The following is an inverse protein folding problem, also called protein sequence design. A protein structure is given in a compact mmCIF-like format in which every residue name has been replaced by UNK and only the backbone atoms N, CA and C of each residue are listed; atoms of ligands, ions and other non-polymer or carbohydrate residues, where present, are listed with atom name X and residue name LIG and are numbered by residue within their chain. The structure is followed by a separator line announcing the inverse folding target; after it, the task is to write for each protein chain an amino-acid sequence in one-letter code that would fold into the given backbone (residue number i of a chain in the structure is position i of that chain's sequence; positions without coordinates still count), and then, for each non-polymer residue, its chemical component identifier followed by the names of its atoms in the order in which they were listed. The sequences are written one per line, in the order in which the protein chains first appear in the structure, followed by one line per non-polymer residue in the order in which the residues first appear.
data_IF_641725497819
#
_entry.id   IF_641725497819
#
_cell.length_a   1.000
_cell.length_b   1.000
_cell.length_c   1.000
_cell.angle_alpha   90.00
_cell.angle_beta   90.00
_cell.angle_gamma   90.00
#
_symmetry.space_group_name_H-M   'P 1'
#
loop_
_entity.id
_entity.type
_entity.pdbx_description
1 polymer ?
#
# COMPACT_ATOMS: atom_id res chain seq x y z
N UNK A 1 -29.14 -23.02 5.66
CA UNK A 1 -28.34 -22.08 5.17
C UNK A 1 -27.20 -21.71 5.13
N UNK A 2 -25.89 -21.93 4.46
CA UNK A 2 -24.43 -21.60 5.08
C UNK A 2 -24.02 -20.24 4.71
N UNK A 3 -24.42 -19.41 5.55
CA UNK A 3 -24.03 -17.87 5.58
C UNK A 3 -22.66 -18.10 5.12
N UNK A 4 -21.92 -17.89 4.11
CA UNK A 4 -20.57 -17.66 3.73
C UNK A 4 -20.09 -16.69 4.42
N UNK A 5 -18.98 -17.03 6.16
CA UNK A 5 -18.03 -16.57 6.69
C UNK A 5 -17.31 -16.18 5.82
N UNK A 6 -17.83 -14.61 4.78
CA UNK A 6 -16.32 -13.97 4.52
C UNK A 6 -15.66 -13.37 5.39
N UNK A 7 -14.61 -14.37 5.34
CA UNK A 7 -13.67 -14.32 6.45
C UNK A 7 -12.75 -12.84 6.03
N UNK A 8 -13.32 -11.77 7.18
CA UNK A 8 -12.22 -10.62 7.16
C UNK A 8 -10.90 -11.02 6.91
N UNK A 9 -10.55 -10.42 5.57
CA UNK A 9 -8.96 -10.73 5.49
C UNK A 9 -8.68 -10.11 6.58
N UNK A 10 -7.32 -10.69 7.28
CA UNK A 10 -6.63 -10.42 8.11
C UNK A 10 -6.31 -8.85 8.48
N UNK A 11 -6.79 -8.86 9.63
CA UNK A 11 -5.87 -7.13 9.33
C UNK A 11 -4.36 -6.79 9.29
N UNK A 12 -3.94 -6.38 7.89
CA UNK A 12 -2.88 -5.56 7.76
C UNK A 12 -2.27 -4.71 8.83
N UNK A 13 -1.05 -6.26 9.13
CA UNK A 13 -0.04 -5.88 10.39
C UNK A 13 0.90 -5.09 10.18
N UNK A 14 1.72 -3.66 11.13
CA UNK A 14 2.47 -2.92 10.50
C UNK A 14 3.75 -3.62 9.67
N UNK A 15 4.08 -4.35 10.33
CA UNK A 15 5.08 -5.05 9.28
C UNK A 15 4.72 -5.81 7.95
N UNK A 16 3.80 -6.03 7.73
CA UNK A 16 3.36 -6.56 6.19
C UNK A 16 2.81 -5.39 5.82
N UNK A 17 3.06 -4.42 6.21
CA UNK A 17 2.26 -2.59 5.50
C UNK A 17 3.89 -2.24 5.37
N UNK A 18 5.11 -2.05 5.80
CA UNK A 18 5.98 -1.93 5.75
C UNK A 18 6.75 -2.52 4.60
N UNK A 19 6.34 -3.95 5.07
CA UNK A 19 7.13 -4.73 3.54
C UNK A 19 6.02 -4.69 2.53
N UNK A 20 4.89 -4.05 2.52
CA UNK A 20 4.36 -3.86 1.07
C UNK A 20 4.78 -2.71 0.29
N UNK A 21 5.10 -1.42 1.39
CA UNK A 21 6.10 -0.18 0.90
C UNK A 21 7.05 -0.71 0.14
N UNK A 22 8.51 -1.57 0.81
CA UNK A 22 9.28 -1.76 0.67
C UNK A 22 9.10 -2.45 -1.07
N UNK A 23 8.13 -3.12 -1.32
CA UNK A 23 8.11 -4.02 -2.62
C UNK A 23 7.49 -2.88 -2.85
N UNK A 24 6.66 -2.14 -2.92
CA UNK A 24 5.72 -1.50 -3.68
C UNK A 24 6.91 -0.21 -4.43
N UNK A 25 7.83 0.10 -3.48
CA UNK A 25 9.07 1.26 -4.21
C UNK A 25 9.81 0.62 -5.20
N UNK A 26 10.31 -0.73 -4.65
CA UNK A 26 11.51 -1.35 -5.55
C UNK A 26 11.01 -1.40 -6.92
N UNK A 27 9.25 -1.39 -7.04
CA UNK A 27 8.87 -1.72 -8.44
C UNK A 27 8.13 -0.40 -9.05
N UNK A 28 7.89 0.37 -8.37
CA UNK A 28 7.73 2.08 -9.10
C UNK A 28 8.57 2.82 -9.14
N UNK A 29 9.65 2.62 -8.83
CA UNK A 29 10.78 3.40 -9.53
C UNK A 29 11.21 2.70 -10.98
N UNK A 30 10.87 1.93 -11.62
CA UNK A 30 11.26 0.98 -12.90
C UNK A 30 10.18 2.15 -13.44
N UNK A 31 11.08 2.64 -15.03
CA UNK A 31 10.49 3.57 -15.57
C UNK A 31 9.70 2.94 -16.63
N UNK A 32 9.25 1.56 -16.85
CA UNK A 32 8.38 0.96 -17.50
C UNK A 32 7.06 0.73 -17.32
N UNK A 33 6.58 1.28 -15.91
CA UNK A 33 5.36 1.15 -15.90
C UNK A 33 4.59 2.69 -15.85
N UNK A 34 4.39 3.92 -16.90
CA UNK A 34 3.54 4.49 -17.39
C UNK A 34 2.38 4.17 -17.62
N UNK A 35 1.71 2.78 -17.91
CA UNK A 35 0.63 2.42 -18.69
C UNK A 35 -0.12 1.94 -17.92
N UNK A 36 -1.95 2.06 -18.21
CA UNK A 36 -2.98 1.69 -17.64
C UNK A 36 -2.87 0.05 -17.32
N UNK A 37 -2.44 -0.78 -18.28
CA UNK A 37 -2.40 -2.23 -18.63
C UNK A 37 -1.20 -2.74 -17.89
N UNK A 38 -0.34 -2.24 -17.73
CA UNK A 38 1.19 -2.48 -16.75
C UNK A 38 0.71 -2.15 -15.82
N UNK A 39 -0.15 -1.63 -14.98
CA UNK A 39 -0.21 -1.32 -14.02
C UNK A 39 -0.79 -2.50 -13.08
N UNK A 40 -1.82 -3.43 -13.62
CA UNK A 40 -2.21 -4.63 -13.47
C UNK A 40 -0.93 -5.54 -12.94
N UNK A 41 0.00 -5.44 -14.08
CA UNK A 41 1.16 -6.53 -13.84
C UNK A 41 2.28 -5.90 -12.49
N UNK A 42 2.14 -5.07 -12.19
CA UNK A 42 2.99 -4.28 -10.88
C UNK A 42 2.15 -4.61 -9.58
N UNK A 43 0.78 -5.29 -9.66
CA UNK A 43 0.36 -5.32 -8.60
C UNK A 43 0.06 -6.91 -8.20
N UNK A 44 0.45 -7.85 -9.65
CA UNK A 44 0.90 -9.41 -9.62
C UNK A 44 1.88 -9.19 -9.02
N UNK A 45 3.42 -8.52 -9.39
CA UNK A 45 4.36 -8.81 -8.55
C UNK A 45 4.80 -8.11 -7.55
N UNK A 46 4.06 -7.24 -6.93
CA UNK A 46 4.10 -6.55 -5.70
C UNK A 46 3.14 -7.84 -4.62
N UNK A 47 1.96 -8.28 -5.07
CA UNK A 47 1.37 -9.60 -4.63
C UNK A 47 2.53 -10.60 -4.00
N UNK A 48 3.36 -11.07 -5.32
CA UNK A 48 4.60 -12.40 -5.48
C UNK A 48 5.28 -11.76 -4.46
N UNK A 49 5.73 -10.67 -4.45
CA UNK A 49 6.95 -10.11 -2.99
C UNK A 49 6.94 -10.19 -2.14
N UNK A 50 4.90 -9.68 -1.89
CA UNK A 50 5.21 -9.77 -0.14
C UNK A 50 4.68 -11.13 0.05
N UNK A 51 4.21 -12.32 -0.78
CA UNK A 51 4.41 -13.85 -0.71
C UNK A 51 5.48 -14.49 -0.34
N UNK A 52 6.36 -13.47 -1.07
CA UNK A 52 7.99 -14.50 -1.33
C UNK A 52 8.65 -13.85 0.60
N UNK A 53 7.82 -12.68 1.13
CA UNK A 53 8.02 -12.48 2.34
C UNK A 53 7.05 -13.00 3.71
N UNK A 54 6.11 -14.19 3.37
CA UNK A 54 5.22 -15.20 4.04
C UNK A 54 4.12 -14.80 4.19
N UNK A 55 3.89 -13.42 3.57
CA UNK A 55 2.59 -12.56 3.26
C UNK A 55 1.72 -13.25 2.06
N UNK A 56 0.27 -13.68 2.50
CA UNK A 56 -0.41 -14.24 1.69
C UNK A 56 -1.64 -13.10 1.57
N UNK A 57 -1.08 -12.15 0.29
CA UNK A 57 -2.22 -11.06 -0.33
C UNK A 57 -2.33 -11.31 -1.85
N UNK A 58 -3.79 -11.09 -2.28
CA UNK A 58 -3.89 -11.02 -3.32
C UNK A 58 -3.65 -9.65 -4.33
N UNK A 59 -3.72 -9.58 -4.89
CA UNK A 59 -2.98 -7.90 -6.02
C UNK A 59 -3.99 -7.22 -5.72
N UNK A 60 -5.37 -7.54 -5.22
CA UNK A 60 -6.15 -6.59 -5.11
C UNK A 60 -6.49 -6.19 -3.87
N UNK A 61 -6.07 -7.16 -3.15
CA UNK A 61 -5.68 -6.32 -1.54
C UNK A 61 -4.38 -5.42 -1.31
N UNK A 62 -3.48 -5.79 -2.01
CA UNK A 62 -2.16 -5.08 -2.50
C UNK A 62 -2.87 -3.63 -2.70
N UNK A 63 -3.80 -3.50 -3.29
CA UNK A 63 -3.93 -2.18 -4.43
C UNK A 63 -4.67 -1.45 -3.32
N UNK A 64 -5.62 -2.08 -2.90
CA UNK A 64 -6.63 -1.46 -1.61
C UNK A 64 -5.56 -0.95 -0.97
N UNK A 65 -4.98 -1.56 0.02
CA UNK A 65 -3.83 -0.90 0.74
C UNK A 65 -3.12 0.11 0.39
N UNK A 66 -2.79 -0.27 -0.58
CA UNK A 66 -1.56 0.63 -1.26
C UNK A 66 -2.71 2.09 -1.55
N UNK A 67 -4.02 2.13 -1.93
CA UNK A 67 -5.01 3.26 -2.51
C UNK A 67 -4.73 4.02 -0.98
N UNK A 68 -5.16 2.76 0.72
CA UNK A 68 -5.44 4.02 1.76
C UNK A 68 -4.36 4.16 1.70
N UNK A 69 -2.90 3.56 2.03
CA UNK A 69 -1.92 4.45 2.43
C UNK A 69 -1.61 5.90 1.67
N UNK A 70 -1.78 5.55 0.19
CA UNK A 70 -2.03 6.74 -0.62
C UNK A 70 -2.52 8.76 0.28
N UNK A 71 -3.96 8.09 0.20
CA UNK A 71 -4.77 8.57 0.43
C UNK A 71 -4.77 9.38 1.58
N UNK A 72 -3.90 8.56 3.10
CA UNK A 72 -3.65 8.74 4.35
C UNK A 72 -2.25 9.67 3.86
N UNK A 73 -1.52 9.66 3.29
CA UNK A 73 -0.30 10.40 2.94
C UNK A 73 -0.60 11.71 2.29
N UNK A 74 -1.39 11.68 1.25
CA UNK A 74 -2.01 12.96 0.69
C UNK A 74 -2.80 13.95 2.01
N UNK A 75 -3.48 13.38 2.20
CA UNK A 75 -4.35 14.09 3.15
C UNK A 75 -3.31 14.69 4.81
N UNK A 76 -2.53 13.92 5.08
CA UNK A 76 -1.71 14.49 6.33
C UNK A 76 -0.68 15.28 5.62
N UNK A 77 -0.13 15.33 4.02
CA UNK A 77 0.45 16.37 3.30
C UNK A 77 -0.33 17.97 3.19
N UNK A 78 -1.56 17.42 3.14
CA UNK A 78 -2.40 18.93 2.13
C UNK A 78 -2.29 19.49 4.21
N UNK A 79 -2.77 18.33 5.09
CA UNK A 79 -2.71 18.99 5.99
C UNK A 79 -1.82 19.90 7.12
N UNK A 80 -0.72 19.49 6.53
CA UNK A 80 1.03 19.99 6.90
C UNK A 80 0.97 21.52 5.79
N UNK A 81 0.35 21.21 4.90
CA UNK A 81 0.42 22.47 3.82
C UNK A 81 -0.32 23.56 4.36
N UNK A 82 -1.58 23.54 4.79
CA UNK A 82 -2.64 24.15 5.23
C UNK A 82 -2.82 24.99 6.41
N UNK A 83 -1.85 23.68 8.16
CA UNK A 83 -1.98 24.42 9.21
C UNK A 83 -0.52 25.14 9.16
N UNK A 84 0.06 24.50 9.24
CA UNK A 84 2.00 24.38 9.40
C UNK A 84 1.93 24.01 10.72
N UNK A 85 1.15 22.90 10.78
CA UNK A 85 1.54 22.27 12.48
C UNK A 85 1.44 20.59 11.68
N UNK A 86 2.35 19.87 12.26
CA UNK A 86 2.10 18.07 12.11
C UNK A 86 0.77 17.76 12.57
N UNK A 87 0.28 17.30 11.53
CA UNK A 87 -0.62 16.38 11.50
C UNK A 87 0.15 14.53 12.09
N UNK A 88 -0.12 14.28 13.28
CA UNK A 88 -0.14 13.02 14.05
C UNK A 88 -0.88 11.70 12.69
N UNK A 89 -1.58 11.91 11.78
CA UNK A 89 -2.37 11.48 11.25
C UNK A 89 -1.91 10.04 10.24
N UNK A 90 -0.72 9.88 10.11
CA UNK A 90 -0.40 8.96 9.05
C UNK A 90 1.19 8.25 9.79
N UNK A 91 0.63 7.42 10.15
CA UNK A 91 1.74 6.50 11.31
C UNK A 91 2.90 5.99 9.94
N UNK A 92 3.05 5.81 8.69
CA UNK A 92 3.92 5.49 8.14
C UNK A 92 4.20 6.88 7.04
N UNK A 93 4.39 7.97 7.61
CA UNK A 93 4.45 9.26 6.59
C UNK A 93 5.60 9.34 5.71
N UNK A 94 6.51 9.33 7.26
CA UNK A 94 7.94 9.44 6.92
C UNK A 94 8.40 7.96 5.63
N UNK A 95 8.27 6.52 6.21
CA UNK A 95 8.25 5.96 4.52
C UNK A 95 7.81 6.02 3.55
N UNK A 96 6.36 6.79 4.04
CA UNK A 96 5.62 7.09 2.30
C UNK A 96 6.58 8.38 1.48
N UNK A 97 7.11 8.94 2.32
CA UNK A 97 7.89 10.62 1.67
C UNK A 97 8.94 10.10 1.12
N UNK A 98 9.79 9.32 1.83
CA UNK A 98 11.06 9.11 1.22
C UNK A 98 10.55 8.29 0.01
N UNK A 99 9.56 7.54 -0.82
CA UNK A 99 9.21 6.80 -1.84
C UNK A 99 9.12 8.10 -2.34
#
# INVERSE_FOLDING_TARGET
MQSQNRERAPAWTKREVLDLIAVWRDESELPQLRSKRRNAKIFEKISKGIKDRGYHRDPQQCRVKLKELKQAYHKTKESKARSGSEPQTCRFYDELHAI
#
